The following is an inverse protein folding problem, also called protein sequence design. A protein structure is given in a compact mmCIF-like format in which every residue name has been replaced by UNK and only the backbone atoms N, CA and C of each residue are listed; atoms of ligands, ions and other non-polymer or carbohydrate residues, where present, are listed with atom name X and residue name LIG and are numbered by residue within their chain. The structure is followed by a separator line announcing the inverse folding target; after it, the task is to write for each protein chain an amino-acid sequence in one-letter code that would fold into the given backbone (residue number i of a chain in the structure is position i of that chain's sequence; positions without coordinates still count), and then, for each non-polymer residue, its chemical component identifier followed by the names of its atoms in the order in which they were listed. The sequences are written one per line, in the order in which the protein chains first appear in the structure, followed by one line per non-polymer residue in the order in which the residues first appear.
data_IF_825501683210
#
_entry.id   IF_825501683210
#
_cell.length_a   1.000
_cell.length_b   1.000
_cell.length_c   1.000
_cell.angle_alpha   90.00
_cell.angle_beta   90.00
_cell.angle_gamma   90.00
#
_symmetry.space_group_name_H-M   'P 1'
#
loop_
_entity.id
_entity.type
_entity.pdbx_description
1 polymer ?
#
# COMPACT_ATOMS: atom_id res chain seq x y z
N UNK A 1 -11.48 -10.66 -17.70
CA UNK A 1 -11.59 -11.60 -16.30
C UNK A 1 -11.56 -10.24 -15.24
N UNK A 2 -13.02 -9.98 -14.30
CA UNK A 2 -12.57 -8.92 -13.41
C UNK A 2 -11.78 -8.69 -12.40
N UNK A 3 -11.04 -7.97 -12.07
CA UNK A 3 -9.58 -7.67 -11.31
C UNK A 3 -10.65 -7.55 -10.15
N UNK A 4 -10.25 -8.72 -9.34
CA UNK A 4 -10.93 -8.51 -7.76
C UNK A 4 -10.15 -7.39 -7.23
N UNK A 5 -11.06 -6.49 -6.07
CA UNK A 5 -10.57 -5.27 -5.75
C UNK A 5 -9.73 -5.68 -4.61
N UNK A 6 -8.73 -5.48 -4.40
CA UNK A 6 -7.53 -4.28 -4.11
C UNK A 6 -7.15 -3.65 -5.17
N UNK A 7 -6.54 -4.77 -6.55
CA UNK A 7 -5.93 -4.47 -7.20
C UNK A 7 -5.79 -3.00 -8.21
N UNK A 8 -7.28 -2.47 -8.49
CA UNK A 8 -7.54 -1.32 -8.80
C UNK A 8 -7.03 -0.51 -8.20
N UNK A 9 -7.42 -0.32 -7.22
CA UNK A 9 -6.89 0.50 -6.34
C UNK A 9 -5.18 0.89 -5.59
N UNK A 10 -4.58 -0.29 -6.07
CA UNK A 10 -2.82 -0.17 -6.12
C UNK A 10 -2.62 0.08 -7.13
N UNK A 11 -3.44 0.19 -8.39
CA UNK A 11 -2.89 0.89 -9.53
C UNK A 11 -2.66 2.46 -9.21
N UNK A 12 -3.90 2.82 -8.69
CA UNK A 12 -4.27 4.13 -8.62
C UNK A 12 -4.10 5.08 -6.88
N UNK A 13 -2.95 3.78 -6.36
CA UNK A 13 -2.46 4.79 -5.18
C UNK A 13 -2.26 5.86 -4.71
N UNK A 14 -1.65 6.84 -5.99
CA UNK A 14 -1.10 7.90 -6.01
C UNK A 14 -2.55 8.64 -5.78
N UNK A 15 -3.76 8.53 -6.58
CA UNK A 15 -5.34 8.94 -6.11
C UNK A 15 -5.63 8.96 -5.08
N UNK A 16 -5.98 7.83 -4.49
CA UNK A 16 -6.29 7.02 -3.16
C UNK A 16 -5.56 8.41 -2.05
N UNK A 17 -4.16 8.60 -2.16
CA UNK A 17 -3.70 9.27 -1.04
C UNK A 17 -3.37 10.73 -1.60
N UNK A 18 -3.88 11.19 -2.53
CA UNK A 18 -4.29 12.55 -2.68
C UNK A 18 -5.60 12.83 -1.79
N UNK A 19 -6.33 11.98 -2.38
CA UNK A 19 -7.60 11.92 -1.52
C UNK A 19 -7.54 11.85 0.12
N UNK A 20 -6.68 11.00 0.47
CA UNK A 20 -7.02 11.01 1.80
C UNK A 20 -6.08 12.04 2.42
N UNK A 21 -5.11 12.58 1.58
CA UNK A 21 -4.71 13.98 2.58
C UNK A 21 -4.84 15.07 1.58
N UNK A 22 -6.60 14.98 1.42
CA UNK A 22 -7.42 16.42 1.03
C UNK A 22 -7.02 16.93 0.24
N UNK A 23 -6.20 16.44 -1.08
CA UNK A 23 -5.62 17.18 -2.07
C UNK A 23 -6.61 16.99 -3.43
N UNK A 24 -6.90 18.26 -4.18
CA UNK A 24 -7.38 18.35 -5.42
C UNK A 24 -6.70 17.05 -6.33
N UNK A 25 -7.61 16.24 -7.21
CA UNK A 25 -7.25 15.52 -8.03
C UNK A 25 -7.74 15.90 -9.58
N UNK A 26 -6.37 15.48 -10.14
CA UNK A 26 -6.88 15.95 -11.45
C UNK A 26 -8.18 15.57 -12.44
N UNK A 27 -8.88 16.36 -13.18
CA UNK A 27 -10.32 15.41 -13.62
C UNK A 27 -11.32 14.68 -12.98
N UNK A 28 -11.05 14.56 -11.41
CA UNK A 28 -12.60 14.64 -10.68
C UNK A 28 -13.30 15.69 -9.95
N UNK A 29 -14.05 16.26 -10.58
CA UNK A 29 -15.01 17.16 -9.85
C UNK A 29 -15.71 16.96 -8.35
N UNK A 30 -15.59 17.83 -7.47
CA UNK A 30 -15.20 17.35 -5.86
C UNK A 30 -16.38 16.90 -5.49
N UNK A 31 -17.97 16.86 -6.78
CA UNK A 31 -18.82 16.55 -6.21
C UNK A 31 -20.27 17.67 -5.22
N UNK A 32 -20.64 16.86 -4.49
CA UNK A 32 -20.96 17.72 -3.49
C UNK A 32 -20.11 17.36 -2.42
N UNK A 33 -20.26 18.17 -1.39
CA UNK A 33 -19.18 17.90 -0.44
C UNK A 33 -19.27 16.76 0.66
N UNK A 34 -20.56 16.34 1.04
CA UNK A 34 -21.01 14.65 1.28
C UNK A 34 -20.35 14.09 1.03
N UNK A 35 -20.26 14.17 -0.50
CA UNK A 35 -19.58 12.90 -1.31
C UNK A 35 -17.79 13.13 -1.46
N UNK A 36 -17.50 14.41 -1.42
CA UNK A 36 -16.08 14.34 -1.06
C UNK A 36 -15.50 14.17 0.33
N UNK A 37 -16.09 14.10 1.40
CA UNK A 37 -15.72 13.42 2.59
C UNK A 37 -16.33 11.72 2.81
N UNK A 38 -16.89 11.46 1.96
CA UNK A 38 -17.65 10.13 2.03
C UNK A 38 -16.17 9.72 1.49
N UNK A 39 -15.59 9.55 0.16
CA UNK A 39 -14.72 9.37 -0.52
C UNK A 39 -13.58 9.29 -0.06
N UNK A 40 -12.56 10.85 0.80
CA UNK A 40 -11.73 11.01 2.13
C UNK A 40 -11.70 10.12 2.91
N UNK A 41 -12.95 9.50 3.61
CA UNK A 41 -12.89 8.77 4.70
C UNK A 41 -12.67 7.33 3.74
N UNK A 42 -12.87 6.81 2.85
CA UNK A 42 -13.35 5.50 1.78
C UNK A 42 -11.48 5.24 1.71
N UNK A 43 -11.26 6.43 1.33
CA UNK A 43 -9.41 6.48 0.88
C UNK A 43 -8.93 6.50 2.07
N UNK A 44 -9.03 6.86 3.55
CA UNK A 44 -8.22 7.30 4.44
C UNK A 44 -8.40 5.38 5.36
N UNK A 45 -9.88 4.61 5.22
CA UNK A 45 -9.83 3.91 5.33
C UNK A 45 -8.91 2.54 4.65
N UNK A 46 -9.22 2.86 3.54
CA UNK A 46 -8.04 2.25 2.83
C UNK A 46 -6.42 1.80 2.81
N UNK A 47 -6.09 3.28 3.11
CA UNK A 47 -4.87 3.28 3.58
C UNK A 47 -4.89 2.20 4.98
N UNK A 48 -5.10 2.71 5.91
CA UNK A 48 -5.43 1.89 7.29
C UNK A 48 -5.31 0.29 7.01
N UNK A 49 -6.51 0.21 6.71
CA UNK A 49 -6.56 -1.50 6.44
C UNK A 49 -6.20 -2.36 5.59
N UNK A 50 -5.23 -1.30 4.20
CA UNK A 50 -4.44 -2.23 3.36
C UNK A 50 -3.13 -1.78 3.60
N UNK A 51 -2.82 -1.10 3.47
CA UNK A 51 -1.46 -0.29 3.09
C UNK A 51 -0.89 -0.45 4.49
N UNK A 52 -1.69 0.06 5.84
CA UNK A 52 -1.03 0.18 7.03
C UNK A 52 -1.03 -1.45 8.04
N UNK A 53 -2.11 -2.19 7.29
CA UNK A 53 -2.03 -3.50 7.79
C UNK A 53 -0.71 -4.11 8.37
N UNK A 54 -0.97 -4.78 9.34
CA UNK A 54 0.32 -5.43 9.86
C UNK A 54 1.18 -6.59 9.39
N UNK A 55 2.71 -6.34 8.78
CA UNK A 55 3.10 -7.34 7.92
C UNK A 55 3.54 -7.27 6.76
N UNK A 56 2.71 -5.67 6.17
CA UNK A 56 2.96 -5.12 4.91
C UNK A 56 4.43 -5.12 4.59
N UNK A 57 4.81 -5.74 3.18
CA UNK A 57 6.49 -5.27 3.04
C UNK A 57 6.28 -3.71 2.71
N UNK A 58 7.65 -2.68 2.43
CA UNK A 58 7.82 -1.36 2.15
C UNK A 58 7.20 -1.08 1.07
N UNK A 59 7.25 -1.61 -0.05
CA UNK A 59 6.12 -1.21 -1.18
C UNK A 59 5.13 -1.21 -1.17
N UNK A 60 4.20 -2.06 -0.35
CA UNK A 60 2.50 -1.96 -0.67
C UNK A 60 2.34 -1.20 0.41
N UNK A 61 3.60 -0.87 1.82
CA UNK A 61 3.38 0.24 2.71
C UNK A 61 3.31 1.88 2.26
N UNK A 62 4.10 1.93 1.38
CA UNK A 62 4.12 3.07 0.44
C UNK A 62 3.28 3.19 -0.70
N UNK A 63 2.76 2.14 -1.13
CA UNK A 63 2.10 2.04 -2.51
C UNK A 63 2.89 1.92 -3.89
N UNK A 64 3.48 1.54 -3.44
CA UNK A 64 4.94 1.73 -4.42
C UNK A 64 4.89 0.32 -4.69
N UNK A 65 5.64 0.29 -6.03
CA UNK A 65 6.41 -1.24 -6.67
C UNK A 65 7.88 -1.01 -6.71
N UNK A 66 8.65 -2.21 -7.36
CA UNK A 66 10.12 -1.92 -7.28
C UNK A 66 10.52 -1.27 -8.11
N UNK A 67 9.79 -1.30 -9.16
CA UNK A 67 9.67 -0.29 -10.45
C UNK A 67 9.43 1.21 -10.30
N UNK A 68 8.90 1.62 -9.14
CA UNK A 68 8.48 2.53 -9.01
C UNK A 68 9.81 3.86 -9.02
N UNK A 69 9.28 5.04 -9.18
CA UNK A 69 10.48 6.35 -9.89
C UNK A 69 11.01 6.70 -8.38
N UNK A 70 12.05 7.21 -7.61
CA UNK A 70 12.49 8.34 -6.81
C UNK A 70 11.65 8.85 -6.34
N UNK A 71 10.97 10.07 -7.47
CA UNK A 71 10.04 11.15 -7.35
C UNK A 71 9.02 10.17 -6.49
N UNK A 72 8.24 9.50 -6.80
CA UNK A 72 6.64 8.71 -6.55
C UNK A 72 6.88 8.22 -5.18
N UNK A 73 8.09 7.93 -4.83
CA UNK A 73 8.70 7.46 -3.21
C UNK A 73 8.37 8.86 -2.19
N UNK A 74 8.93 9.48 -3.04
CA UNK A 74 9.07 10.64 -2.42
C UNK A 74 7.81 12.02 -1.73
N UNK A 75 6.73 11.66 -3.01
CA UNK A 75 5.54 12.32 -3.06
C UNK A 75 4.37 11.21 -2.04
N UNK A 76 4.76 9.92 -2.28
CA UNK A 76 3.82 9.16 -1.74
C UNK A 76 4.12 9.16 0.04
N UNK A 77 5.39 9.35 0.56
CA UNK A 77 5.97 9.45 1.93
C UNK A 77 5.46 10.68 2.65
N UNK A 78 5.33 11.64 1.70
CA UNK A 78 5.51 12.75 2.03
C UNK A 78 3.65 12.94 2.26
N UNK A 79 2.66 12.44 1.84
CA UNK A 79 1.29 12.26 2.04
C UNK A 79 1.33 10.86 3.31
N UNK A 80 1.43 10.36 2.88
CA UNK A 80 1.64 8.99 4.12
C UNK A 80 1.97 9.41 5.77
N UNK A 81 3.22 10.35 6.16
CA UNK A 81 3.26 11.03 6.61
C UNK A 81 2.86 11.59 7.87
N UNK A 82 2.11 13.20 6.41
CA UNK A 82 1.26 13.71 6.94
C UNK A 82 -0.13 13.63 7.40
N UNK A 83 -0.30 12.15 6.78
CA UNK A 83 -1.71 11.23 7.77
C UNK A 83 -1.35 10.50 9.01
N UNK A 84 -0.41 10.22 8.98
CA UNK A 84 -0.24 9.11 10.38
C UNK A 84 0.28 9.90 11.32
N UNK A 85 0.96 11.20 11.38
CA UNK A 85 2.30 11.43 12.32
C UNK A 85 1.01 12.67 13.35
N UNK A 86 1.56 11.92 14.68
CA UNK A 86 0.45 12.85 15.96
C UNK A 86 0.85 14.21 15.67
N UNK A 87 1.43 14.90 15.25
CA UNK A 87 1.37 16.43 15.15
C UNK A 87 0.57 16.82 14.15
N UNK A 88 -0.19 15.91 13.29
CA UNK A 88 -1.04 16.32 12.41
C UNK A 88 -2.50 15.77 11.90
N UNK A 89 -2.59 14.58 13.33
CA UNK A 89 -3.45 13.79 13.65
C UNK A 89 -4.65 14.90 14.27
N UNK A 90 -5.86 14.41 13.89
CA UNK A 90 -6.96 15.21 14.28
C UNK A 90 -7.88 14.12 15.45
N UNK A 91 -8.33 14.91 16.13
CA UNK A 91 -8.91 13.69 17.13
C UNK A 91 -10.17 12.74 16.94
N UNK A 92 -10.36 13.15 15.44
CA UNK A 92 -11.62 12.67 15.05
C UNK A 92 -11.04 10.72 14.19
N UNK A 93 -10.36 10.79 14.40
CA UNK A 93 -9.57 9.80 13.45
C UNK A 93 -7.88 8.93 14.33
N UNK A 94 -8.30 7.93 14.48
CA UNK A 94 -6.80 7.36 15.02
C UNK A 94 -5.96 6.08 13.94
N UNK A 95 -5.12 6.73 13.77
CA UNK A 95 -4.43 6.13 12.88
C UNK A 95 -3.52 5.06 13.38
N UNK A 96 -2.73 3.70 13.06
CA UNK A 96 -2.07 2.51 13.84
C UNK A 96 -0.74 3.80 14.62
N UNK A 97 -0.75 3.14 15.73
CA UNK A 97 0.04 4.06 16.87
C UNK A 97 1.81 4.06 16.12
N UNK A 98 2.24 3.00 15.43
CA UNK A 98 3.54 2.50 14.64
C UNK A 98 3.38 2.69 13.26
N UNK A 99 2.41 3.22 12.84
CA UNK A 99 2.38 3.81 11.50
C UNK A 99 3.63 4.97 11.27
N UNK A 100 3.88 5.74 11.58
CA UNK A 100 4.81 7.14 11.48
C UNK A 100 6.33 6.26 11.20
N UNK A 101 6.13 5.35 12.75
CA UNK A 101 7.72 4.58 12.10
C UNK A 101 7.85 3.90 11.08
N UNK A 102 6.72 2.58 11.10
CA UNK A 102 6.86 2.18 9.79
C UNK A 102 6.94 3.00 8.29
N UNK A 103 6.57 4.21 8.48
CA UNK A 103 6.45 5.10 7.15
C UNK A 103 7.63 5.42 6.96
N UNK A 104 8.46 6.46 7.98
CA UNK A 104 9.53 6.52 8.00
C UNK A 104 10.70 5.76 7.63
N UNK A 105 11.17 4.05 8.57
CA UNK A 105 12.08 3.09 8.19
C UNK A 105 11.43 2.38 6.57
N UNK A 106 10.31 2.51 6.54
CA UNK A 106 10.22 2.30 4.85
C UNK A 106 10.80 2.96 3.98
N UNK A 107 10.97 4.51 4.07
CA UNK A 107 11.49 5.41 3.26
C UNK A 107 12.87 5.85 3.58
N UNK A 108 13.27 5.18 4.82
CA UNK A 108 14.85 5.24 4.82
C UNK A 108 15.23 4.15 4.15
N UNK A 109 14.84 2.84 3.85
CA UNK A 109 15.45 1.86 3.63
C UNK A 109 14.94 2.22 1.74
N UNK A 110 14.00 2.44 1.22
CA UNK A 110 13.98 2.26 -0.34
C UNK A 110 14.15 3.41 -0.40
N UNK A 111 14.84 4.44 -0.01
CA UNK A 111 15.61 6.07 -0.34
C UNK A 111 17.06 5.53 -0.78
N UNK A 112 17.31 4.87 0.19
CA UNK A 112 18.84 4.63 -0.11
C UNK A 112 19.10 2.62 -1.25
N UNK A 113 19.70 3.28 -2.33
CA UNK A 113 20.31 2.77 -3.08
C UNK A 113 21.09 0.73 -2.85
N UNK A 114 21.09 1.16 -1.58
CA UNK A 114 22.36 -0.02 -0.89
C UNK A 114 21.35 -0.69 -0.41
N UNK A 115 20.42 -0.24 0.71
CA UNK A 115 19.40 -1.04 1.52
C UNK A 115 18.40 -1.18 0.81
N UNK A 116 17.53 -0.50 -0.06
CA UNK A 116 16.66 -1.38 -1.27
C UNK A 116 17.01 -2.78 -2.00
N UNK A 117 18.28 -2.42 -2.29
CA UNK A 117 19.11 -3.69 -3.19
C UNK A 117 19.19 -4.79 -2.18
N UNK A 118 19.24 -4.77 -0.96
CA UNK A 118 19.45 -6.08 -0.32
C UNK A 118 17.69 -6.24 0.19
N UNK A 119 17.14 -5.08 0.52
CA UNK A 119 15.89 -5.10 1.08
C UNK A 119 15.15 -5.93 -0.46
N UNK A 120 15.39 -5.66 -1.35
CA UNK A 120 15.43 -6.20 -2.67
C UNK A 120 15.24 -7.63 -3.09
N UNK A 121 16.29 -7.80 -2.45
CA UNK A 121 16.89 -9.68 -2.19
C UNK A 121 16.48 -10.04 -1.13
N UNK A 122 16.26 -10.04 0.08
CA UNK A 122 15.49 -10.39 1.19
C UNK A 122 14.02 -10.99 0.77
N UNK A 123 13.07 -10.23 -0.49
CA UNK A 123 12.09 -10.31 -0.46
C UNK A 123 11.59 -11.70 -1.71
N UNK A 124 12.65 -11.59 -2.32
CA UNK A 124 12.76 -12.66 -3.18
C UNK A 124 13.35 -14.42 -2.12
N UNK A 125 13.88 -14.03 -1.26
CA UNK A 125 14.46 -15.27 -0.26
C UNK A 125 13.11 -15.78 0.46
N UNK A 126 12.61 -14.39 0.81
CA UNK A 126 10.83 -14.65 1.86
C UNK A 126 9.63 -15.70 1.24
N UNK A 127 9.43 -15.37 -0.26
CA UNK A 127 8.87 -15.86 -0.92
C UNK A 127 8.76 -17.68 -0.95
N UNK A 128 7.62 -18.04 -0.57
CA UNK A 128 7.68 -19.56 -0.30
C UNK A 128 7.97 -20.00 -1.76
N UNK A 129 8.36 -21.16 -2.16
CA UNK A 129 8.60 -22.07 -3.08
C UNK A 129 7.37 -22.52 -3.63
N UNK A 130 6.96 -22.64 -4.66
CA UNK A 130 6.07 -23.47 -5.19
C UNK A 130 5.79 -24.92 -4.38
N UNK A 131 4.92 -25.02 -3.55
CA UNK A 131 4.74 -26.56 -3.04
C UNK A 131 4.68 -27.12 -4.44
N UNK A 132 5.48 -28.40 -4.93
CA UNK A 132 5.40 -29.10 -5.93
C UNK A 132 4.52 -29.98 -5.80
N UNK A 133 3.51 -30.19 -6.17
CA UNK A 133 2.63 -31.29 -5.97
C UNK A 133 2.56 -32.46 -6.55
N UNK A 134 3.92 -33.20 -6.38
CA UNK A 134 3.72 -34.49 -6.81
C UNK A 134 2.84 -35.28 -6.40
N UNK A 135 1.79 -35.19 -7.62
CA UNK A 135 0.82 -35.96 -7.75
C UNK A 135 1.03 -37.82 -8.20
N UNK A 136 0.72 -38.44 -6.75
CA UNK A 136 0.99 -39.95 -6.78
C UNK A 136 -0.26 -40.44 -7.79
N UNK A 137 0.14 -40.55 -8.87
CA UNK A 137 -0.64 -41.78 -9.92
C UNK A 137 -1.72 -42.54 -9.30
N UNK A 138 -2.96 -42.28 -8.67
CA UNK A 138 -3.67 -43.48 -8.45
C UNK A 138 -4.49 -43.66 -9.69
N UNK A 139 -3.65 -44.98 -10.64
CA UNK A 139 -4.83 -45.89 -11.07
C UNK A 139 -5.56 -46.62 -10.47
N UNK A 140 -7.09 -46.33 -10.76
CA UNK A 140 -7.52 -47.46 -10.06
C UNK A 140 -8.88 -47.37 -11.67
N UNK A 141 -8.75 -48.84 -12.53
CA UNK A 141 -9.96 -49.37 -13.68
C UNK A 141 -11.40 -49.78 -12.48
N UNK A 142 -12.18 -49.82 -13.21
CA UNK A 142 -13.63 -50.61 -12.96
C UNK A 142 -14.16 -50.33 -14.42
N UNK A 143 -14.03 -51.34 -15.37
CA UNK A 143 -15.07 -52.62 -14.62
C UNK A 143 -16.32 -52.52 -15.49
#
# INVERSE_FOLDING_TARGET
MARREPALLFEQVGTVLQLASDRTVDGLSPGSEAHALETRRAARYFVRTVMLRPGTDHYTLLGLTAASPPAMLRDHYRMMIRLAHPDFASADEAWPSDAASRINFANDVLSSPVQRHLYDASLVQASPSPIRFQGAVFAAGWG
#
